data_IF_338970448987
#
_entry.id   IF_338970448987
#
_cell.length_a   1.000
_cell.length_b   1.000
_cell.length_c   1.000
_cell.angle_alpha   90.00
_cell.angle_beta   90.00
_cell.angle_gamma   90.00
#
_symmetry.space_group_name_H-M   'P 1'
#
loop_
_entity.id
_entity.type
_entity.pdbx_description
1 polymer ?
#
# COMPACT_ATOMS: atom_id res chain seq x y z
N UNK A 1 -4.77 12.10 0.79
CA UNK A 1 -3.19 11.07 1.02
C UNK A 1 -2.93 10.53 0.54
N UNK A 2 -1.78 9.88 0.26
CA UNK A 2 -1.56 8.99 -0.66
C UNK A 2 -0.26 8.32 0.26
N UNK A 3 -0.26 6.72 0.67
CA UNK A 3 0.66 5.58 0.68
C UNK A 3 1.23 5.09 -0.21
N UNK A 4 2.77 5.16 -0.35
CA UNK A 4 3.34 4.78 -1.38
C UNK A 4 3.74 2.63 -1.13
N UNK A 5 3.86 2.47 -2.34
CA UNK A 5 4.25 1.07 -2.30
C UNK A 5 5.79 1.08 -1.32
N UNK A 6 6.13 1.40 0.26
CA UNK A 6 7.24 1.60 0.64
C UNK A 6 7.19 0.28 1.91
N UNK A 7 8.00 0.28 2.15
CA UNK A 7 8.15 -0.96 3.40
C UNK A 7 7.14 -0.74 4.49
N UNK A 8 6.48 -1.59 4.58
CA UNK A 8 5.00 -1.26 5.77
C UNK A 8 5.85 -1.04 7.25
N UNK A 9 6.92 -2.08 7.75
CA UNK A 9 7.53 -1.95 9.13
C UNK A 9 7.88 -1.01 9.23
N UNK A 10 9.53 -1.23 7.95
CA UNK A 10 10.45 0.47 8.37
C UNK A 10 10.19 1.55 7.90
N UNK A 11 9.44 1.82 7.23
CA UNK A 11 8.77 3.27 6.48
C UNK A 11 7.91 3.24 7.17
N UNK A 12 6.65 2.74 6.87
CA UNK A 12 5.54 3.32 7.46
C UNK A 12 5.10 3.27 8.73
N UNK A 13 5.15 1.67 9.51
CA UNK A 13 4.98 1.79 10.62
C UNK A 13 5.57 3.32 11.43
N UNK A 14 6.58 3.56 11.30
CA UNK A 14 7.59 4.39 11.95
C UNK A 14 6.37 5.62 12.09
N UNK A 15 5.91 6.16 11.02
CA UNK A 15 5.73 6.77 10.76
C UNK A 15 4.05 7.45 11.00
N UNK A 16 3.57 6.17 11.35
CA UNK A 16 2.18 5.90 11.50
C UNK A 16 2.50 5.76 13.40
N UNK A 17 3.42 5.65 14.26
CA UNK A 17 3.62 5.79 15.46
C UNK A 17 3.77 6.56 15.74
N UNK A 18 3.89 7.82 14.79
CA UNK A 18 4.65 9.49 15.42
C UNK A 18 2.80 9.30 16.18
N UNK A 19 3.03 10.43 17.32
CA UNK A 19 1.98 10.97 18.56
C UNK A 19 0.34 12.08 17.01
N UNK A 20 -0.79 11.06 16.79
CA UNK A 20 -1.81 11.98 15.72
C UNK A 20 -1.89 11.39 14.89
N UNK A 21 -0.84 11.06 13.96
CA UNK A 21 -0.85 10.58 12.78
C UNK A 21 -2.15 9.57 12.58
N UNK A 22 -1.96 8.50 13.31
CA UNK A 22 -2.81 7.60 12.76
C UNK A 22 -4.19 8.07 13.00
N UNK A 23 -4.60 8.85 13.96
CA UNK A 23 -5.49 9.94 14.17
C UNK A 23 -5.70 11.05 13.20
N UNK A 24 -5.11 11.26 12.53
CA UNK A 24 -5.23 12.16 11.62
C UNK A 24 -5.62 11.47 10.15
N UNK A 25 -4.89 10.44 9.72
CA UNK A 25 -5.73 9.61 8.80
C UNK A 25 -6.80 9.06 8.75
N UNK A 26 -7.08 8.82 9.78
CA UNK A 26 -8.66 7.95 9.87
C UNK A 26 -9.72 9.46 9.64
N UNK A 27 -9.65 10.62 10.42
CA UNK A 27 -10.19 11.86 9.77
C UNK A 27 -9.84 12.50 8.25
N UNK A 28 -9.10 11.48 7.47
CA UNK A 28 -8.65 12.29 6.26
C UNK A 28 -9.63 11.75 5.43
N UNK A 29 -10.16 12.71 4.39
CA UNK A 29 -11.31 12.96 3.67
C UNK A 29 -11.23 11.15 3.07
N UNK A 30 -9.92 10.71 2.43
CA UNK A 30 -9.41 10.01 1.32
C UNK A 30 -7.98 9.77 1.69
N UNK A 31 -7.65 8.32 1.88
CA UNK A 31 -6.60 7.54 1.96
C UNK A 31 -6.39 6.87 1.33
N UNK A 32 -5.62 6.78 -0.01
CA UNK A 32 -5.07 5.92 -0.52
C UNK A 32 -3.80 5.18 -0.42
N UNK A 33 -3.65 3.88 -0.23
CA UNK A 33 -2.32 2.77 -0.12
C UNK A 33 -2.21 1.99 -1.21
N UNK A 34 -1.25 1.81 -1.44
CA UNK A 34 -0.53 1.15 -2.71
C UNK A 34 0.30 -0.30 -1.98
N UNK A 35 0.29 -1.50 -2.17
CA UNK A 35 1.27 -3.00 -1.84
C UNK A 35 2.54 -2.60 -2.34
N UNK A 36 3.22 -2.60 -1.46
CA UNK A 36 4.66 -3.07 -1.61
C UNK A 36 4.79 -4.26 -2.43
N UNK A 37 3.86 -5.17 -2.25
CA UNK A 37 4.17 -6.49 -2.54
C UNK A 37 3.37 -6.59 -4.45
N UNK A 38 3.94 -7.90 -4.96
CA UNK A 38 4.00 -8.18 -6.21
C UNK A 38 3.93 -9.22 -6.44
N UNK A 39 2.71 -10.16 -6.37
CA UNK A 39 2.35 -11.74 -6.50
C UNK A 39 2.86 -12.09 -4.74
N UNK A 40 3.39 -13.23 -5.31
CA UNK A 40 4.12 -13.72 -3.37
C UNK A 40 5.48 -12.94 -2.57
N UNK A 41 5.64 -11.60 -3.41
CA UNK A 41 7.14 -11.20 -3.33
C UNK A 41 6.73 -9.82 -2.96
N UNK A 42 7.72 -9.71 -2.64
CA UNK A 42 8.10 -7.69 -2.52
C UNK A 42 8.78 -7.48 -3.61
N UNK A 43 8.29 -6.17 -4.13
CA UNK A 43 9.22 -5.89 -5.29
C UNK A 43 10.85 -5.77 -4.69
N UNK A 44 11.63 -5.53 -3.77
CA UNK A 44 12.70 -5.29 -3.45
C UNK A 44 12.59 -5.18 -1.94
N UNK A 45 14.26 -5.61 -1.39
CA UNK A 45 14.40 -5.31 0.43
C UNK A 45 13.64 -6.62 1.24
N UNK A 46 13.84 -5.24 2.28
CA UNK A 46 13.70 -6.77 3.03
C UNK A 46 12.53 -7.21 3.68
N UNK A 47 11.70 -6.47 3.39
CA UNK A 47 9.57 -6.20 3.49
C UNK A 47 9.20 -7.31 4.07
N UNK A 48 9.35 -8.60 3.51
CA UNK A 48 9.27 -9.81 3.76
C UNK A 48 9.74 -10.63 4.89
N UNK A 49 10.85 -10.09 5.13
CA UNK A 49 11.30 -10.91 6.14
C UNK A 49 11.21 -9.88 7.26
N UNK A 50 10.74 -8.55 7.68
CA UNK A 50 10.37 -7.94 8.52
C UNK A 50 8.92 -7.98 8.77
N UNK A 51 7.92 -8.15 8.02
CA UNK A 51 6.49 -8.51 8.27
C UNK A 51 6.62 -9.77 8.73
N UNK A 52 7.34 -10.92 8.99
CA UNK A 52 7.33 -12.03 9.66
C UNK A 52 8.29 -11.62 10.82
N UNK A 53 9.19 -10.76 10.63
CA UNK A 53 9.34 -10.89 12.49
C UNK A 53 8.15 -9.82 12.92
N UNK A 54 7.71 -9.36 12.23
CA UNK A 54 6.56 -8.67 13.10
C UNK A 54 5.04 -9.43 13.45
N UNK A 55 5.41 -10.45 12.90
CA UNK A 55 4.27 -11.47 13.58
C UNK A 55 2.96 -11.31 12.51
N UNK A 56 3.41 -10.85 10.86
CA UNK A 56 2.68 -10.35 9.83
C UNK A 56 2.82 -11.39 8.55
N UNK A 57 1.55 -11.62 7.55
CA UNK A 57 2.05 -12.47 6.77
C UNK A 57 2.69 -11.62 5.56
N UNK A 58 3.96 -11.82 5.04
CA UNK A 58 4.34 -10.69 4.04
C UNK A 58 4.11 -10.77 2.80
N UNK A 59 2.29 -10.24 2.99
CA UNK A 59 1.80 -9.97 1.65
C UNK A 59 0.61 -8.66 1.29
N UNK A 60 0.40 -8.79 0.62
CA UNK A 60 -0.79 -7.63 0.33
C UNK A 60 -1.69 -7.71 1.22
N UNK A 61 -2.56 -8.94 1.67
CA UNK A 61 -3.39 -8.76 2.48
C UNK A 61 -2.81 -8.30 3.90
N UNK A 62 -1.42 -8.80 4.07
CA UNK A 62 -0.83 -8.92 5.41
C UNK A 62 -0.64 -7.13 5.80
N UNK A 63 -0.11 -6.44 4.42
CA UNK A 63 -0.26 -4.81 4.20
C UNK A 63 -1.59 -3.87 4.72
N UNK A 64 -2.33 -4.77 4.30
CA UNK A 64 -3.82 -4.06 4.07
C UNK A 64 -4.02 -4.03 5.84
N UNK A 65 -4.27 -5.55 6.44
CA UNK A 65 -4.54 -5.29 7.62
C UNK A 65 -3.44 -4.72 8.95
N UNK A 66 -2.63 -3.68 7.72
CA UNK A 66 -1.89 -2.63 8.82
C UNK A 66 -2.49 -1.23 8.82
N UNK A 67 -3.04 -1.09 8.02
CA UNK A 67 -3.99 0.09 7.40
C UNK A 67 -4.86 0.00 7.07
N UNK A 68 -6.20 -0.99 7.22
CA UNK A 68 -7.53 -0.88 7.11
C UNK A 68 -8.39 -0.29 8.17
N UNK A 69 -8.12 0.00 9.25
CA UNK A 69 -9.19 1.14 9.89
C UNK A 69 -8.96 2.49 9.36
N UNK A 70 -7.93 2.78 8.75
CA UNK A 70 -8.04 4.13 7.86
C UNK A 70 -7.93 4.21 6.33
N UNK A 71 -7.39 3.33 5.98
CA UNK A 71 -7.41 3.40 4.46
C UNK A 71 -8.87 3.36 3.39
N UNK A 72 -9.24 3.97 3.00
CA UNK A 72 -10.31 3.95 2.25
C UNK A 72 -10.67 3.50 0.43
N UNK A 73 -9.14 3.17 0.24
CA UNK A 73 -8.58 2.59 -1.00
C UNK A 73 -7.07 2.31 -0.83
N UNK A 74 -7.52 0.46 -1.17
CA UNK A 74 -6.45 -0.19 -0.91
C UNK A 74 -6.16 -0.67 -2.73
N UNK A 75 -4.98 -0.34 -2.87
CA UNK A 75 -4.31 -0.89 -4.26
C UNK A 75 -3.33 -1.61 -3.94
N UNK A 76 -3.66 -3.00 -4.82
CA UNK A 76 -2.55 -4.35 -4.73
C UNK A 76 -2.34 -4.46 -6.18
N UNK A 77 -1.17 -5.34 -6.56
CA UNK A 77 -0.85 -5.54 -7.74
C UNK A 77 -2.05 -6.48 -8.26
N UNK A 78 -1.84 -6.63 -10.12
CA UNK A 78 -3.00 -7.20 -10.79
C UNK A 78 -2.45 -8.64 -10.72
N UNK A 79 -0.63 -9.10 -10.61
CA UNK A 79 -0.03 -10.11 -10.22
C UNK A 79 -0.25 -10.93 -8.84
N UNK A 80 -0.67 -10.38 -7.84
CA UNK A 80 -1.60 -11.19 -6.56
C UNK A 80 -1.89 -11.99 -6.71
N UNK A 81 -2.02 -13.57 -6.22
CA UNK A 81 -2.62 -14.84 -6.48
C UNK A 81 -3.99 -14.51 -5.76
N UNK A 82 -4.02 -13.58 -4.40
CA UNK A 82 -5.47 -13.73 -3.96
C UNK A 82 -5.61 -12.20 -4.36
N UNK A 83 -7.17 -12.18 -4.07
CA UNK A 83 -8.05 -11.07 -4.15
C UNK A 83 -8.11 -10.40 -2.57
N UNK A 84 -7.98 -9.03 -2.01
CA UNK A 84 -8.30 -8.43 -0.79
C UNK A 84 -9.36 -7.75 -1.37
N UNK A 85 -11.21 -8.03 -0.53
CA UNK A 85 -12.20 -7.69 -0.89
C UNK A 85 -12.21 -6.06 -0.79
N UNK A 86 -12.79 -5.72 -1.93
CA UNK A 86 -13.00 -4.04 -1.98
C UNK A 86 -11.41 -3.25 -2.43
N UNK A 87 -10.41 -4.23 -3.04
CA UNK A 87 -9.53 -3.52 -3.32
C UNK A 87 -8.92 -3.22 -4.75
N UNK A 88 -8.27 -2.85 -5.36
CA UNK A 88 -8.33 -2.29 -6.63
C UNK A 88 -6.92 -2.71 -7.21
N UNK A 89 -7.28 -3.56 -8.40
CA UNK A 89 -6.02 -3.96 -8.88
C UNK A 89 -5.22 -2.94 -10.07
N UNK A 90 -4.09 -2.81 -10.29
CA UNK A 90 -2.90 -2.12 -11.38
C UNK A 90 -1.58 -2.49 -10.89
N UNK A 91 -0.98 -2.11 -11.88
CA UNK A 91 0.09 -2.68 -12.40
C UNK A 91 0.79 -1.96 -11.44
N UNK A 92 1.56 -1.88 -10.64
CA UNK A 92 2.31 -1.27 -8.87
C UNK A 92 4.04 -1.66 -9.39
N UNK A 93 4.27 -2.04 -10.84
CA UNK A 93 5.72 -2.51 -10.67
C UNK A 93 6.58 -1.31 -11.34
N UNK A 94 6.90 -0.06 -10.76
CA UNK A 94 7.56 0.93 -11.55
C UNK A 94 9.46 0.87 -11.57
N UNK A 95 9.43 -0.09 -12.85
CA UNK A 95 10.79 -0.42 -13.33
C UNK A 95 11.08 0.36 -14.20
N UNK A 96 10.45 1.52 -14.62
CA UNK A 96 10.84 3.01 -15.31
C UNK A 96 9.95 3.74 -14.99
N UNK A 97 10.28 5.06 -15.43
CA UNK A 97 9.46 6.53 -15.18
C UNK A 97 8.19 6.65 -15.49
N UNK A 98 7.90 5.77 -16.77
CA UNK A 98 6.13 6.09 -17.61
C UNK A 98 5.75 5.18 -16.47
N UNK A 99 5.97 3.32 -16.00
CA UNK A 99 4.75 2.94 -15.10
C UNK A 99 4.75 3.44 -13.82
N UNK A 100 5.45 4.70 -13.11
CA UNK A 100 5.41 5.32 -12.18
C UNK A 100 4.29 6.03 -12.52
N UNK A 101 4.64 7.18 -13.59
CA UNK A 101 3.68 7.90 -14.16
C UNK A 101 2.24 7.38 -14.48
N UNK A 102 2.10 6.46 -15.15
CA UNK A 102 0.74 5.86 -15.16
C UNK A 102 0.26 5.45 -13.68
N UNK A 103 0.61 4.44 -12.96
CA UNK A 103 0.01 4.55 -11.52
C UNK A 103 -0.46 5.86 -10.80
N UNK A 104 0.76 6.69 -11.11
CA UNK A 104 0.51 7.76 -10.67
C UNK A 104 -0.78 8.89 -10.88
N UNK A 105 -1.27 8.57 -12.36
CA UNK A 105 -2.55 8.77 -12.91
C UNK A 105 -3.32 8.55 -12.59
N UNK A 106 -3.72 6.88 -12.61
CA UNK A 106 -4.73 5.88 -12.09
C UNK A 106 -4.90 6.67 -10.94
N UNK A 107 -3.80 6.54 -9.57
CA UNK A 107 -4.55 7.55 -8.41
C UNK A 107 -4.80 8.76 -8.44
N UNK A 108 -4.35 9.60 -9.27
CA UNK A 108 -5.42 10.83 -8.88
C UNK A 108 -6.45 10.76 -9.40
N UNK A 109 -6.82 10.13 -11.07
CA UNK A 109 -8.14 9.88 -10.93
C UNK A 109 -9.07 9.59 -9.86
N UNK A 110 -8.71 8.64 -8.75
CA UNK A 110 -9.61 7.87 -7.92
C UNK A 110 -9.91 9.16 -6.87
N UNK A 111 -8.75 9.81 -6.74
CA UNK A 111 -8.95 10.95 -5.95
C UNK A 111 -9.74 11.75 -5.99
N UNK A 112 -10.02 12.60 -7.69
CA UNK A 112 -10.76 13.85 -8.20
C UNK A 112 -11.93 13.32 -9.21
N UNK A 113 -11.87 11.99 -9.23
CA UNK A 113 -12.85 11.51 -10.11
C UNK A 113 -13.19 11.92 -11.04
N UNK A 114 -12.08 12.12 -12.03
CA UNK A 114 -12.52 12.27 -13.53
C UNK A 114 -12.35 11.19 -14.56
#
# INVERSE_FOLDING_TARGET
MVIGPSNPVTSISPILECAGVREALRRHRRVIAVSPFIGDAPVSGPAAALMRASGREPSSAGTFGLYEDFVDVFIQDTRDPVEIEGALRLDTLMVYRGKSLDLAKSIVTLIYGY
#
